data_IF_394550851301
#
_entry.id   IF_394550851301
#
_cell.length_a   1.000
_cell.length_b   1.000
_cell.length_c   1.000
_cell.angle_alpha   90.00
_cell.angle_beta   90.00
_cell.angle_gamma   90.00
#
_symmetry.space_group_name_H-M   'P 1'
#
loop_
_entity.id
_entity.type
_entity.pdbx_description
1 polymer ?
#
# COMPACT_ATOMS: atom_id res chain seq x y z
N UNK A 1 25.00 26.11 -12.60
CA UNK A 1 24.83 24.72 -12.66
C UNK A 1 23.64 23.85 -13.68
N UNK A 2 24.26 23.30 -13.56
CA UNK A 2 23.76 22.61 -15.67
C UNK A 2 22.46 21.90 -15.24
N UNK A 3 21.39 21.80 -15.75
CA UNK A 3 20.06 21.29 -15.39
C UNK A 3 19.22 20.23 -14.82
N UNK A 4 20.69 19.26 -15.65
CA UNK A 4 20.60 17.53 -14.72
C UNK A 4 21.50 17.59 -13.47
N UNK A 5 21.98 18.36 -13.07
CA UNK A 5 23.08 18.47 -12.01
C UNK A 5 21.77 19.16 -10.78
N UNK A 6 21.08 19.94 -11.31
CA UNK A 6 19.76 20.86 -10.70
C UNK A 6 18.98 19.58 -10.42
N UNK A 7 18.43 19.01 -11.23
CA UNK A 7 17.21 17.48 -11.02
C UNK A 7 18.32 16.72 -9.97
N UNK A 8 19.27 16.42 -10.59
CA UNK A 8 19.76 15.46 -9.17
C UNK A 8 19.78 15.78 -8.01
N UNK A 9 20.59 16.61 -7.53
CA UNK A 9 20.38 17.53 -6.53
C UNK A 9 19.28 17.86 -6.11
N UNK A 10 17.99 17.79 -6.47
CA UNK A 10 16.11 17.89 -5.77
C UNK A 10 15.85 16.81 -5.70
N UNK A 11 16.37 15.79 -7.05
CA UNK A 11 15.74 14.55 -5.90
C UNK A 11 16.69 13.89 -5.07
N UNK A 12 17.87 13.80 -4.65
CA UNK A 12 18.72 13.71 -3.43
C UNK A 12 18.10 14.01 -2.57
N UNK A 13 17.48 15.77 -2.49
CA UNK A 13 17.23 16.25 -0.99
C UNK A 13 15.52 15.48 -0.90
N UNK A 14 14.75 15.14 -2.23
CA UNK A 14 13.37 15.27 -2.12
C UNK A 14 13.71 13.54 -0.97
N UNK A 15 14.63 12.59 -1.46
CA UNK A 15 14.62 11.38 -1.15
C UNK A 15 15.19 11.23 0.37
N UNK A 16 16.36 12.38 0.84
CA UNK A 16 16.53 13.07 2.03
C UNK A 16 15.00 13.67 2.63
N UNK A 17 14.44 13.93 2.18
CA UNK A 17 13.21 14.58 3.06
C UNK A 17 11.75 13.72 3.41
N UNK A 18 12.02 12.56 2.65
CA UNK A 18 11.35 11.45 2.52
C UNK A 18 12.02 10.20 3.49
N UNK A 19 13.28 10.35 3.86
CA UNK A 19 13.76 9.40 4.60
C UNK A 19 13.56 10.30 6.05
N UNK A 20 13.75 11.52 6.10
CA UNK A 20 13.55 12.43 7.15
C UNK A 20 12.21 12.15 7.88
N UNK A 21 11.36 12.07 7.07
CA UNK A 21 9.52 12.22 7.51
C UNK A 21 9.47 10.74 7.90
N UNK A 22 9.87 9.63 7.08
CA UNK A 22 9.82 8.24 7.44
C UNK A 22 10.34 8.35 8.85
N UNK A 23 10.98 9.21 9.30
CA UNK A 23 12.13 8.58 10.87
C UNK A 23 10.81 9.47 11.77
N UNK A 24 10.53 10.31 11.33
CA UNK A 24 9.20 11.26 11.88
C UNK A 24 8.52 10.46 12.34
N UNK A 25 7.46 10.03 10.99
CA UNK A 25 6.44 9.07 11.29
C UNK A 25 6.98 7.91 12.10
N UNK A 26 8.06 7.58 12.30
CA UNK A 26 8.09 6.29 13.17
C UNK A 26 8.58 6.87 14.43
N UNK A 27 8.05 7.87 14.98
CA UNK A 27 8.00 8.48 16.19
C UNK A 27 6.57 8.98 16.56
N UNK A 28 6.14 9.46 15.32
CA UNK A 28 4.02 9.77 15.57
C UNK A 28 3.59 8.44 15.53
N UNK A 29 4.21 7.36 14.98
CA UNK A 29 3.28 5.80 15.80
C UNK A 29 2.87 5.43 17.48
N UNK A 30 4.08 6.38 17.84
CA UNK A 30 3.67 6.58 19.72
C UNK A 30 1.86 7.09 19.97
N UNK A 31 1.14 7.68 19.19
CA UNK A 31 -0.37 7.66 19.61
C UNK A 31 -0.50 6.75 20.44
N UNK A 32 -0.99 6.90 21.56
CA UNK A 32 -1.57 5.87 22.44
C UNK A 32 -2.28 5.06 22.71
N UNK A 33 -2.84 4.30 21.20
CA UNK A 33 -4.28 3.67 21.47
C UNK A 33 -4.79 2.66 21.95
N UNK A 34 -3.44 1.93 22.65
CA UNK A 34 -4.08 1.04 24.12
C UNK A 34 -4.90 2.06 25.11
N UNK A 35 -5.06 2.88 24.95
CA UNK A 35 -6.06 3.64 25.99
C UNK A 35 -7.45 4.28 25.53
N UNK A 36 -7.86 3.69 24.67
CA UNK A 36 -9.32 3.34 23.83
C UNK A 36 -10.21 2.19 24.54
N UNK A 37 -11.31 3.14 25.04
CA UNK A 37 -12.26 1.95 26.14
C UNK A 37 -12.73 1.14 24.80
N UNK A 38 -13.06 -0.46 25.34
CA UNK A 38 -13.27 -1.33 25.20
C UNK A 38 -12.06 -2.30 24.15
N UNK A 39 -10.78 -1.52 23.89
CA UNK A 39 -9.69 -2.42 22.75
C UNK A 39 -9.57 -3.51 24.22
N UNK A 40 -9.60 -4.77 23.81
CA UNK A 40 -8.45 -5.98 23.69
C UNK A 40 -6.87 -6.08 23.61
N UNK A 41 -6.60 -6.03 24.49
CA UNK A 41 -5.10 -5.24 24.10
C UNK A 41 -4.42 -5.89 23.51
N UNK A 42 -5.11 -7.13 22.89
CA UNK A 42 -4.01 -7.90 21.53
C UNK A 42 -5.58 -8.36 20.83
N UNK A 43 -5.48 -7.93 19.75
CA UNK A 43 -6.72 -8.57 19.10
C UNK A 43 -6.06 -10.34 18.80
N UNK A 44 -7.63 -10.96 18.54
CA UNK A 44 -7.19 -12.09 18.40
C UNK A 44 -6.43 -13.11 17.59
N UNK A 45 -5.30 -13.60 18.55
CA UNK A 45 -4.01 -13.68 17.72
C UNK A 45 -3.64 -13.94 16.28
N UNK A 46 -4.04 -13.29 15.54
CA UNK A 46 -3.62 -13.62 13.84
C UNK A 46 -1.71 -14.12 14.41
N UNK A 47 -1.38 -15.05 13.95
CA UNK A 47 0.08 -15.67 13.97
C UNK A 47 0.50 -14.79 13.12
N UNK A 48 1.51 -13.61 13.91
CA UNK A 48 2.42 -12.63 13.30
C UNK A 48 3.58 -13.74 12.22
N UNK A 49 3.74 -13.70 11.24
CA UNK A 49 4.72 -14.38 10.83
C UNK A 49 6.36 -13.77 11.76
N UNK A 50 6.55 -14.96 12.55
CA UNK A 50 7.64 -14.52 12.77
C UNK A 50 9.50 -14.83 12.41
N UNK A 51 9.38 -14.65 11.49
CA UNK A 51 10.56 -14.87 10.87
C UNK A 51 10.87 -13.52 9.61
N UNK A 52 12.23 -13.65 9.42
CA UNK A 52 12.62 -12.08 8.87
C UNK A 52 12.22 -12.54 7.41
N UNK A 53 11.78 -12.06 6.76
CA UNK A 53 11.34 -11.60 5.53
C UNK A 53 12.46 -12.20 4.23
N UNK A 54 12.64 -12.92 3.69
CA UNK A 54 13.58 -12.82 2.61
C UNK A 54 13.70 -12.46 1.36
N UNK A 55 15.10 -12.36 1.33
CA UNK A 55 15.19 -11.82 -0.12
C UNK A 55 14.06 -12.25 -1.12
N UNK A 56 14.03 -13.56 -1.41
CA UNK A 56 13.01 -14.05 -2.31
C UNK A 56 11.50 -13.34 -2.19
N UNK A 57 11.21 -13.31 -0.97
CA UNK A 57 9.74 -13.27 -0.85
C UNK A 57 9.84 -11.66 -0.94
N UNK A 58 10.51 -10.75 -1.02
CA UNK A 58 10.57 -9.16 -0.96
C UNK A 58 10.37 -8.97 -2.37
N UNK A 59 11.23 -10.33 -3.45
CA UNK A 59 11.10 -10.04 -4.89
C UNK A 59 9.70 -10.57 -5.40
N UNK A 60 9.36 -11.50 -4.55
CA UNK A 60 8.09 -11.84 -4.69
C UNK A 60 6.94 -10.77 -4.92
N UNK A 61 6.51 -10.22 -3.60
CA UNK A 61 5.96 -9.44 -3.08
C UNK A 61 5.81 -8.22 -3.73
N UNK A 62 7.24 -7.86 -4.17
CA UNK A 62 7.31 -6.78 -4.89
C UNK A 62 6.70 -6.93 -6.41
N UNK A 63 6.99 -7.69 -6.98
CA UNK A 63 6.69 -8.40 -8.35
C UNK A 63 5.04 -8.41 -7.91
N UNK A 64 4.63 -8.98 -7.13
CA UNK A 64 3.20 -8.85 -7.05
C UNK A 64 2.19 -7.96 -7.30
N UNK A 65 3.16 -6.53 -6.23
CA UNK A 65 2.65 -5.38 -6.65
C UNK A 65 2.44 -4.92 -7.98
N UNK A 66 3.87 -4.85 -8.57
CA UNK A 66 4.84 -4.21 -9.95
C UNK A 66 3.19 -4.94 -10.85
N UNK A 67 2.88 -6.24 -11.02
CA UNK A 67 1.94 -6.88 -11.92
C UNK A 67 0.15 -6.01 -11.38
N UNK A 68 -0.17 -6.01 -9.98
CA UNK A 68 -1.27 -5.28 -9.81
C UNK A 68 -1.07 -3.94 -10.46
N UNK A 69 -0.37 -2.95 -10.32
CA UNK A 69 -0.22 -1.69 -10.60
C UNK A 69 -0.33 -2.18 -11.97
N UNK A 70 0.52 -2.55 -13.38
CA UNK A 70 0.37 -3.11 -14.72
C UNK A 70 -1.21 -3.23 -15.02
N UNK A 71 -1.89 -3.93 -14.14
CA UNK A 71 -3.31 -4.87 -14.60
C UNK A 71 -4.22 -3.87 -14.06
N UNK A 72 -4.09 -2.79 -13.02
CA UNK A 72 -4.81 -1.73 -12.44
C UNK A 72 -4.93 -0.63 -13.61
N UNK A 73 -3.76 -0.35 -13.64
CA UNK A 73 -3.17 0.91 -14.93
C UNK A 73 -3.81 0.26 -16.30
N UNK A 74 -3.73 -0.50 -16.87
CA UNK A 74 -4.47 -1.18 -17.77
C UNK A 74 -5.98 -0.85 -18.10
N UNK A 75 -6.53 -1.41 -16.96
CA UNK A 75 -8.12 -1.61 -16.40
C UNK A 75 -8.54 -0.25 -16.34
N UNK A 76 -7.93 1.22 -16.29
CA UNK A 76 -8.40 2.02 -15.84
C UNK A 76 -7.58 3.36 -16.96
N UNK A 77 -7.00 3.22 -17.68
CA UNK A 77 -6.19 3.92 -18.49
C UNK A 77 -6.24 3.46 -20.30
N UNK A 78 -6.73 1.97 -19.99
CA UNK A 78 -6.93 1.94 -21.49
C UNK A 78 -7.32 2.42 -22.64
N UNK A 79 -7.94 4.03 -22.71
CA UNK A 79 -7.98 4.81 -23.59
C UNK A 79 -6.89 5.72 -23.63
N UNK A 80 -5.93 6.38 -22.85
CA UNK A 80 -5.04 6.89 -22.48
C UNK A 80 -3.97 6.17 -23.10
N UNK A 81 -3.58 5.01 -22.77
CA UNK A 81 -2.76 3.95 -23.30
C UNK A 81 -2.90 3.63 -24.85
N UNK A 82 -4.01 3.94 -25.69
CA UNK A 82 -4.91 4.13 -26.76
C UNK A 82 -4.75 5.02 -27.92
N UNK A 83 -4.50 6.05 -27.09
CA UNK A 83 -4.42 7.40 -27.78
C UNK A 83 -2.62 7.69 -27.90
N UNK A 84 -2.34 7.79 -26.46
CA UNK A 84 -0.56 8.33 -26.13
C UNK A 84 0.17 7.42 -25.97
N UNK A 85 -0.40 5.76 -26.01
CA UNK A 85 1.01 5.08 -25.43
C UNK A 85 1.65 5.10 -26.54
N UNK A 86 3.41 4.61 -26.27
CA UNK A 86 4.00 3.95 -27.22
C UNK A 86 5.07 3.68 -26.88
N UNK A 87 6.01 2.91 -26.54
CA UNK A 87 7.26 2.09 -26.84
C UNK A 87 8.46 3.52 -26.64
N UNK A 88 8.52 4.26 -28.07
CA UNK A 88 9.12 5.95 -27.51
C UNK A 88 9.12 6.52 -26.37
N UNK A 89 7.65 6.71 -26.22
CA UNK A 89 7.36 7.71 -24.82
C UNK A 89 7.96 7.16 -23.36
N UNK A 90 7.98 5.30 -23.72
CA UNK A 90 8.69 4.48 -22.77
C UNK A 90 10.21 4.46 -22.52
N UNK A 91 10.89 4.94 -23.36
CA UNK A 91 12.00 5.08 -23.78
C UNK A 91 12.41 6.39 -23.07
N UNK A 92 11.87 7.44 -23.89
CA UNK A 92 12.16 8.88 -23.73
C UNK A 92 11.65 9.80 -22.52
N UNK A 93 10.71 9.27 -22.10
CA UNK A 93 9.66 10.03 -20.67
C UNK A 93 10.85 9.85 -19.79
N UNK A 94 11.37 8.86 -19.18
CA UNK A 94 12.08 9.06 -17.65
C UNK A 94 13.34 9.52 -17.85
N UNK A 95 14.03 10.09 -18.72
CA UNK A 95 14.68 11.28 -19.18
C UNK A 95 14.48 12.01 -19.04
N UNK A 96 12.67 13.13 -18.38
CA UNK A 96 12.57 14.30 -18.66
C UNK A 96 11.66 14.24 -17.77
N UNK A 97 11.36 13.66 -16.34
CA UNK A 97 10.61 13.89 -15.66
C UNK A 97 10.43 15.53 -15.08
N UNK A 98 9.31 15.80 -14.73
CA UNK A 98 8.79 17.42 -14.15
C UNK A 98 8.08 16.92 -13.19
N UNK A 99 7.54 18.40 -12.71
CA UNK A 99 6.67 18.91 -11.79
C UNK A 99 5.48 19.20 -12.84
N UNK A 100 3.98 18.58 -12.25
CA UNK A 100 2.94 18.44 -13.11
C UNK A 100 1.92 19.98 -12.76
N UNK A 101 1.01 20.37 -13.22
CA UNK A 101 0.90 21.60 -13.34
C UNK A 101 -0.91 20.91 -13.12
N UNK A 102 -1.42 20.21 -12.80
CA UNK A 102 -2.73 19.73 -12.99
C UNK A 102 -3.31 19.83 -11.36
N UNK A 103 -4.67 20.12 -11.10
CA UNK A 103 -5.34 20.79 -9.61
C UNK A 103 -4.39 19.48 -8.90
N UNK A 104 -4.08 20.48 -7.83
CA UNK A 104 -3.34 19.52 -7.16
C UNK A 104 -3.97 18.35 -5.92
N UNK A 105 -5.25 18.85 -5.68
CA UNK A 105 -5.97 18.63 -4.84
C UNK A 105 -6.81 16.79 -5.35
N UNK A 106 -7.45 16.59 -7.17
CA UNK A 106 -7.63 15.22 -7.28
C UNK A 106 -6.08 14.05 -7.01
N UNK A 107 -5.43 14.61 -7.86
CA UNK A 107 -4.57 13.49 -8.23
C UNK A 107 -3.98 13.23 -7.09
N UNK A 108 -3.49 14.23 -5.85
CA UNK A 108 -3.31 14.05 -4.19
C UNK A 108 -4.01 12.64 -3.43
N UNK A 109 -5.55 13.55 -3.94
CA UNK A 109 -6.39 11.86 -3.32
C UNK A 109 -5.98 10.95 -4.24
N UNK A 110 -6.11 10.55 -5.26
CA UNK A 110 -6.23 9.19 -5.86
C UNK A 110 -4.54 8.61 -5.46
N UNK A 111 -3.22 9.34 -5.78
CA UNK A 111 -2.20 8.61 -5.13
C UNK A 111 -1.98 8.53 -3.84
N UNK A 112 -2.60 9.11 -2.61
CA UNK A 112 -2.83 9.04 -1.46
C UNK A 112 -3.68 7.43 -1.20
N UNK A 113 -4.71 7.39 -1.95
CA UNK A 113 -5.32 5.88 -2.01
C UNK A 113 -4.39 4.72 -1.89
N UNK A 114 -3.84 5.23 -3.86
CA UNK A 114 -2.57 3.82 -4.17
C UNK A 114 -1.57 3.72 -3.08
N UNK A 115 -1.10 4.36 -2.68
CA UNK A 115 -0.01 4.33 -1.84
C UNK A 115 -0.53 4.02 -0.67
N UNK A 116 -1.51 3.65 -0.02
CA UNK A 116 -2.30 3.38 1.09
C UNK A 116 -2.24 1.76 0.66
N UNK A 117 -2.80 0.93 -0.31
CA UNK A 117 -2.37 0.34 -0.51
C UNK A 117 -1.24 -0.72 -0.97
N UNK A 118 -0.40 0.22 -1.54
CA UNK A 118 0.97 -0.19 -1.31
C UNK A 118 1.37 -1.01 0.54
N UNK A 119 1.52 0.24 0.99
CA UNK A 119 1.49 -0.06 2.24
C UNK A 119 1.40 -1.12 3.27
N UNK A 120 -0.44 -1.23 3.09
CA UNK A 120 -1.37 -2.19 3.20
C UNK A 120 -0.92 -3.07 2.78
N UNK A 121 -0.71 -3.73 1.59
CA UNK A 121 -0.01 -4.74 1.15
C UNK A 121 0.89 -5.10 1.91
N UNK A 122 1.78 -4.56 1.91
CA UNK A 122 3.57 -5.15 2.56
C UNK A 122 3.14 -5.38 4.10
N UNK A 123 1.93 -4.58 4.64
CA UNK A 123 1.81 -4.79 5.73
C UNK A 123 1.18 -5.71 6.53
N UNK A 124 -0.18 -6.31 5.40
CA UNK A 124 -0.28 -7.95 5.38
C UNK A 124 0.32 -8.85 5.37
N UNK A 125 1.71 -8.68 4.40
CA UNK A 125 3.08 -9.60 4.22
C UNK A 125 4.42 -9.57 5.50
N UNK A 126 3.86 -9.10 6.22
CA UNK A 126 4.58 -9.14 7.63
C UNK A 126 5.29 -8.18 8.08
N UNK A 127 5.72 -7.10 7.30
CA UNK A 127 6.52 -6.06 6.84
C UNK A 127 6.44 -4.97 8.11
N UNK A 128 7.07 -4.47 8.71
CA UNK A 128 7.15 -3.45 9.52
C UNK A 128 6.79 -1.77 8.99
N UNK A 129 6.27 -1.31 10.01
CA UNK A 129 5.88 0.08 9.25
C UNK A 129 7.02 0.99 8.36
N UNK A 130 7.95 0.93 9.08
CA UNK A 130 9.02 1.32 8.14
C UNK A 130 9.67 1.02 7.21
N UNK A 131 9.33 -0.42 6.47
CA UNK A 131 9.28 -1.04 5.94
C UNK A 131 8.69 -1.47 4.54
N UNK A 132 7.63 -1.37 5.23
CA UNK A 132 6.11 -0.86 4.48
C UNK A 132 6.43 0.37 3.75
N UNK A 133 6.55 1.29 4.38
CA UNK A 133 6.49 2.68 3.65
C UNK A 133 8.08 2.54 2.95
N UNK A 134 9.06 2.17 2.96
CA UNK A 134 10.33 2.04 2.07
C UNK A 134 9.67 1.47 0.21
N UNK A 135 9.13 -0.15 0.80
CA UNK A 135 8.73 -0.60 0.04
C UNK A 135 7.14 -0.05 -0.66
N UNK A 136 6.87 1.23 -0.39
CA UNK A 136 5.44 1.48 -1.29
C UNK A 136 6.61 2.48 -1.79
N UNK A 137 7.53 3.21 -1.40
CA UNK A 137 8.19 4.13 -1.87
C UNK A 137 9.10 3.87 -3.36
N UNK A 138 9.60 2.96 -2.93
CA UNK A 138 10.27 1.56 -4.18
C UNK A 138 9.03 1.64 -5.44
N UNK A 139 7.89 1.17 -4.91
CA UNK A 139 6.73 0.60 -5.81
C UNK A 139 6.07 1.67 -6.61
N UNK A 140 6.23 3.20 -5.72
CA UNK A 140 5.78 4.46 -6.32
C UNK A 140 6.52 4.72 -7.40
N UNK A 141 8.15 5.04 -6.97
CA UNK A 141 9.04 5.18 -8.02
C UNK A 141 8.77 4.24 -9.54
N UNK A 142 8.84 3.00 -8.84
CA UNK A 142 8.67 2.04 -10.01
C UNK A 142 7.63 2.27 -11.18
N UNK A 143 6.26 2.49 -10.21
CA UNK A 143 5.43 3.05 -11.55
C UNK A 143 5.68 4.11 -11.90
N UNK A 144 6.09 5.65 -11.49
CA UNK A 144 5.79 6.71 -11.74
C UNK A 144 7.45 6.56 -13.85
N UNK A 145 7.83 5.39 -13.08
CA UNK A 145 9.33 5.30 -14.30
C UNK A 145 9.43 4.35 -15.07
N UNK A 146 8.42 3.31 -14.87
CA UNK A 146 7.88 2.66 -16.16
C UNK A 146 6.67 1.84 -16.41
N UNK A 147 5.68 2.66 -15.41
CA UNK A 147 4.22 2.22 -16.28
C UNK A 147 3.67 3.50 -16.64
N UNK A 148 3.62 4.79 -15.69
CA UNK A 148 3.06 5.72 -16.25
C UNK A 148 3.82 6.31 -17.85
N UNK A 149 4.98 5.97 -17.34
CA UNK A 149 5.62 6.61 -19.23
C UNK A 149 5.65 6.48 -20.22
N UNK A 150 4.63 5.17 -20.29
CA UNK A 150 3.83 5.04 -21.36
C UNK A 150 3.39 5.92 -22.12
N UNK A 151 2.18 6.63 -21.23
CA UNK A 151 1.96 7.69 -21.93
C UNK A 151 2.05 9.12 -21.19
N UNK A 152 2.45 9.56 -20.13
CA UNK A 152 3.08 10.97 -19.59
C UNK A 152 4.22 10.36 -19.10
N UNK A 153 4.97 11.65 -18.84
CA UNK A 153 6.46 11.76 -17.99
C UNK A 153 6.21 11.59 -16.82
N UNK A 154 7.03 11.32 -16.26
CA UNK A 154 7.47 10.77 -14.61
C UNK A 154 6.99 12.61 -13.86
N UNK A 155 6.45 12.08 -12.67
CA UNK A 155 6.09 13.51 -12.06
C UNK A 155 7.07 13.83 -10.73
N UNK A 156 7.21 14.68 -10.46
CA UNK A 156 8.40 14.37 -9.06
C UNK A 156 7.45 14.18 -8.00
N UNK A 157 6.52 15.29 -7.92
CA UNK A 157 5.57 15.22 -6.77
C UNK A 157 4.92 14.10 -6.14
N UNK A 158 4.52 12.72 -7.08
CA UNK A 158 3.88 11.85 -7.04
C UNK A 158 5.15 10.64 -6.81
N UNK A 159 6.20 10.41 -6.95
CA UNK A 159 7.21 10.00 -6.18
C UNK A 159 7.44 10.29 -4.50
N UNK A 160 6.89 11.69 -4.14
CA UNK A 160 6.98 11.31 -2.74
C UNK A 160 5.75 11.90 -2.02
N UNK A 161 4.79 12.01 -2.76
CA UNK A 161 3.60 12.25 -2.72
C UNK A 161 2.18 11.05 -2.19
N UNK A 162 2.46 10.18 -2.98
CA UNK A 162 2.04 8.64 -2.99
C UNK A 162 2.45 7.69 -1.81
N UNK A 163 4.13 7.76 -1.81
CA UNK A 163 4.12 6.92 -0.20
C UNK A 163 4.44 7.64 0.58
N UNK A 164 4.24 9.10 0.91
CA UNK A 164 4.15 9.25 2.37
C UNK A 164 2.63 9.48 2.34
N UNK A 165 1.77 10.58 2.08
CA UNK A 165 0.23 10.54 2.28
C UNK A 165 -0.18 9.14 2.28
N UNK A 166 0.26 7.91 1.55
CA UNK A 166 -0.78 6.51 1.65
C UNK A 166 -0.09 5.94 2.39
N UNK A 167 0.71 6.12 3.43
CA UNK A 167 1.75 5.24 4.11
C UNK A 167 0.55 5.98 5.66
N UNK A 168 0.65 7.63 5.72
CA UNK A 168 -0.14 8.14 6.95
C UNK A 168 -2.11 7.63 6.65
N UNK A 169 -2.34 7.42 5.50
CA UNK A 169 -3.59 6.70 5.53
C UNK A 169 -4.18 5.57 5.83
N UNK A 170 -3.04 4.31 5.04
CA UNK A 170 -2.62 3.27 5.40
C UNK A 170 -2.21 2.61 6.54
N UNK A 171 -1.88 3.68 7.34
CA UNK A 171 -1.85 3.29 9.11
C UNK A 171 -3.04 3.61 9.73
N UNK A 172 -3.80 4.74 9.57
CA UNK A 172 -4.80 5.00 9.86
C UNK A 172 -6.46 3.51 9.64
N UNK A 173 -6.01 3.46 8.42
CA UNK A 173 -7.08 2.14 8.30
C UNK A 173 -6.49 1.02 8.64
N UNK A 174 -5.23 0.80 8.81
CA UNK A 174 -4.46 -0.59 9.63
C UNK A 174 -5.31 -0.77 10.67
N UNK A 175 -5.15 0.45 11.62
CA UNK A 175 -5.68 0.40 12.52
C UNK A 175 -7.67 0.78 13.12
N UNK A 176 -7.60 1.33 12.03
CA UNK A 176 -9.14 1.52 12.53
C UNK A 176 -9.70 0.18 11.98
N UNK A 177 -9.67 -1.01 10.77
CA UNK A 177 -10.06 -2.12 10.45
C UNK A 177 -9.46 -3.29 11.82
N UNK A 178 -8.06 -2.91 12.71
CA UNK A 178 -7.70 -3.96 13.67
C UNK A 178 -8.74 -3.42 14.82
N UNK A 179 -9.20 -2.24 15.15
CA UNK A 179 -10.24 -2.10 15.92
C UNK A 179 -11.47 -2.50 16.05
N UNK A 180 -11.89 -3.04 14.20
CA UNK A 180 -13.14 -3.43 14.15
C UNK A 180 -13.02 -4.63 14.37
N UNK A 181 -12.18 -5.91 13.67
CA UNK A 181 -12.05 -6.80 14.11
C UNK A 181 -11.80 -7.15 15.35
N UNK A 182 -11.23 -6.17 16.53
CA UNK A 182 -11.38 -6.62 17.94
C UNK A 182 -12.72 -6.60 18.78
N UNK A 183 -13.38 -5.65 17.78
CA UNK A 183 -15.04 -5.84 18.54
C UNK A 183 -15.33 -7.00 18.38
N UNK A 184 -15.34 -7.94 17.55
CA UNK A 184 -15.73 -9.19 17.05
C UNK A 184 -17.12 -9.83 16.72
N UNK A 185 -17.90 -8.45 16.34
CA UNK A 185 -18.97 -9.13 16.12
C UNK A 185 -19.25 -9.03 14.08
N UNK A 186 -20.40 -9.84 13.82
CA UNK A 186 -20.71 -10.02 12.35
C UNK A 186 -20.63 -8.89 11.81
N UNK A 187 -21.48 -7.42 11.88
CA UNK A 187 -21.15 -5.81 10.94
C UNK A 187 -19.59 -5.34 11.08
N UNK A 188 -19.32 -5.44 12.72
CA UNK A 188 -17.96 -5.06 12.48
C UNK A 188 -16.37 -6.00 11.60
N UNK A 189 -16.83 -7.01 11.67
CA UNK A 189 -15.64 -8.20 11.06
C UNK A 189 -16.04 -7.38 9.67
N UNK A 190 -17.00 -7.60 8.99
CA UNK A 190 -17.44 -7.12 7.46
C UNK A 190 -16.75 -5.74 7.14
N UNK A 191 -16.74 -4.91 8.21
CA UNK A 191 -16.31 -3.32 8.13
C UNK A 191 -14.69 -3.44 7.66
N UNK A 192 -14.11 -4.43 8.84
CA UNK A 192 -12.72 -4.63 8.95
C UNK A 192 -12.22 -4.94 7.75
N UNK A 193 -12.99 -6.04 7.35
CA UNK A 193 -12.50 -6.82 5.43
C UNK A 193 -12.55 -5.23 4.81
N UNK A 194 -13.95 -4.41 5.04
CA UNK A 194 -14.12 -3.35 3.72
C UNK A 194 -12.67 -2.04 3.64
N UNK A 195 -12.60 -1.78 4.93
CA UNK A 195 -11.28 -1.21 5.07
C UNK A 195 -10.28 -1.85 4.73
N UNK A 196 -9.49 -3.09 5.15
CA UNK A 196 -8.34 -3.42 5.07
C UNK A 196 -8.13 -4.81 4.47
N UNK A 197 -8.63 -4.97 2.77
CA UNK A 197 -9.52 -6.18 2.31
C UNK A 197 -8.19 -7.13 2.20
N UNK A 198 -6.29 -6.44 2.66
CA UNK A 198 -5.74 -7.74 2.76
C UNK A 198 -5.56 -8.43 3.68
N UNK A 199 -6.47 -8.07 4.73
CA UNK A 199 -6.90 -8.95 6.28
C UNK A 199 -7.06 -10.67 5.54
N UNK A 200 -7.72 -10.60 4.46
CA UNK A 200 -8.27 -11.72 3.63
C UNK A 200 -7.37 -12.47 3.18
N UNK A 201 -5.74 -11.69 3.20
CA UNK A 201 -4.82 -12.55 2.39
C UNK A 201 -4.02 -13.71 3.44
N UNK A 202 -3.74 -15.12 2.74
CA UNK A 202 -3.00 -16.03 3.87
C UNK A 202 -2.12 -15.02 4.38
N UNK A 203 -1.48 -15.41 5.81
CA UNK A 203 -0.62 -14.78 6.41
C UNK A 203 -0.26 -13.49 6.58
N UNK A 204 -1.37 -13.35 6.53
CA UNK A 204 -2.25 -11.40 6.77
C UNK A 204 -2.29 -12.17 8.35
N UNK A 205 -1.69 -10.16 8.72
CA UNK A 205 -1.88 -9.64 10.35
C UNK A 205 -3.32 -10.25 11.19
N UNK A 206 -4.01 -10.83 10.32
CA UNK A 206 -5.60 -11.48 10.69
C UNK A 206 -6.04 -12.79 9.83
N UNK A 207 -5.61 -14.14 10.45
CA UNK A 207 -6.08 -15.20 10.19
C UNK A 207 -7.48 -15.53 10.74
N UNK A 208 -8.64 -14.54 10.59
CA UNK A 208 -9.80 -14.98 10.35
C UNK A 208 -10.37 -15.42 9.38
N UNK A 209 -10.32 -17.25 9.42
CA UNK A 209 -10.95 -18.02 7.94
C UNK A 209 -12.35 -18.23 8.44
N UNK A 210 -13.27 -17.81 7.20
CA UNK A 210 -14.78 -18.07 7.00
C UNK A 210 -15.03 -18.74 6.21
N UNK A 211 -14.71 -20.37 6.03
CA UNK A 211 -14.78 -21.09 5.09
C UNK A 211 -16.64 -22.14 5.33
N UNK A 212 -17.55 -22.14 3.87
CA UNK A 212 -18.44 -22.60 3.52
C UNK A 212 -18.22 -23.72 3.52
N UNK A 213 -18.98 -24.50 4.93
CA UNK A 213 -18.96 -26.15 5.43
C UNK A 213 -20.29 -26.76 4.80
N UNK A 214 -20.50 -27.88 4.15
CA UNK A 214 -21.47 -29.04 4.04
C UNK A 214 -21.52 -30.04 4.51
N UNK A 215 -22.64 -29.74 5.38
CA UNK A 215 -22.76 -31.05 6.71
C UNK A 215 -22.96 -31.98 5.87
N UNK A 216 -23.16 -33.29 6.71
CA UNK A 216 -23.12 -34.47 5.84
C UNK A 216 -24.63 -34.35 5.35
N UNK A 217 -25.76 -34.07 5.84
CA UNK A 217 -27.12 -34.08 5.73
C UNK A 217 -27.47 -33.17 4.41
N UNK A 218 -25.91 -32.14 4.02
CA UNK A 218 -26.45 -31.46 2.91
C UNK A 218 -26.71 -29.82 3.41
N UNK A 219 -26.70 -29.68 4.74
CA UNK A 219 -27.16 -28.03 5.49
C UNK A 219 -25.59 -27.43 4.94
N UNK A 220 -25.80 -26.09 4.20
CA UNK A 220 -24.58 -25.38 4.15
C UNK A 220 -24.75 -24.52 5.35
N UNK A 221 -23.60 -24.77 6.01
CA UNK A 221 -23.03 -23.80 7.26
C UNK A 221 -21.84 -22.65 7.01
N UNK A 222 -21.55 -22.17 7.73
CA UNK A 222 -20.29 -21.28 7.91
C UNK A 222 -19.85 -21.46 9.08
N UNK A 223 -17.93 -22.43 8.72
CA UNK A 223 -17.20 -22.38 10.30
C UNK A 223 -16.37 -21.15 9.96
N UNK A 224 -16.56 -20.23 11.23
CA UNK A 224 -15.58 -18.83 11.59
C UNK A 224 -14.75 -20.07 12.59
N UNK A 225 -13.63 -20.23 11.98
CA UNK A 225 -12.58 -20.82 12.80
C UNK A 225 -11.89 -19.67 13.75
N UNK A 226 -12.47 -20.16 15.38
CA UNK A 226 -11.26 -19.41 15.86
C UNK A 226 -10.57 -20.25 16.57
N UNK A 227 -9.33 -20.12 16.23
CA UNK A 227 -8.02 -20.93 16.93
C UNK A 227 -8.04 -19.88 18.62
N UNK A 228 -7.48 -20.57 19.66
CA UNK A 228 -7.09 -19.63 20.59
C UNK A 228 -6.13 -20.08 20.84
#
# INVERSE_FOLDING_TARGET
MNRALRQLLILTLLLLSVLTLAADLAVASEINWKELPGVQTEPPVAKKKTGRITSREKALNFGVVYVAQWASYYATQHKVIAEHGSWENWIKHPGSPHFDKDSFDFNLVKHSFVGQYYYLFYRSRGYEERQSFYWAALSSLVFEFTIETVTEKPSFQDIYQTPVFGTILGLGTERLSDYFHSIGTLPTTMLAYILNPFTLLPYSKCQCGVAPTIGKNGEAGIVASLEF
#
